data_IF_765535083784
#
_entry.id   IF_765535083784
#
_cell.length_a   1.000
_cell.length_b   1.000
_cell.length_c   1.000
_cell.angle_alpha   90.00
_cell.angle_beta   90.00
_cell.angle_gamma   90.00
#
_symmetry.space_group_name_H-M   'P 1'
#
loop_
_entity.id
_entity.type
_entity.pdbx_description
1 polymer ?
#
# COMPACT_ATOMS: atom_id res chain seq x y z
N UNK A 1 -11.64 2.71 18.23
CA UNK A 1 -11.02 3.36 17.64
C UNK A 1 -9.54 3.97 17.67
N UNK A 2 -8.64 3.65 16.36
CA UNK A 2 -7.13 3.87 16.61
C UNK A 2 -7.11 5.06 17.38
N UNK A 3 -5.73 5.45 18.45
CA UNK A 3 -5.49 6.53 19.34
C UNK A 3 -4.00 6.39 19.50
N UNK A 4 -3.47 7.53 19.60
CA UNK A 4 -2.09 7.64 20.22
C UNK A 4 -0.97 6.73 19.42
N UNK A 5 -1.40 6.14 18.11
CA UNK A 5 -0.30 6.04 17.53
C UNK A 5 0.93 6.57 16.55
N UNK A 6 1.69 6.32 16.28
CA UNK A 6 2.32 6.50 15.26
C UNK A 6 2.29 5.31 13.70
N UNK A 7 1.30 5.84 12.65
CA UNK A 7 1.20 5.17 11.66
C UNK A 7 1.47 5.48 10.67
N UNK A 8 2.44 4.46 9.86
CA UNK A 8 3.01 4.60 8.18
C UNK A 8 1.70 4.01 7.87
N UNK A 9 1.47 5.15 6.26
CA UNK A 9 0.76 4.50 5.40
C UNK A 9 1.71 5.14 4.10
N UNK A 10 2.03 4.25 3.37
CA UNK A 10 2.53 3.73 2.20
C UNK A 10 1.26 4.51 0.73
N UNK A 11 1.96 5.31 -0.14
CA UNK A 11 0.89 5.52 -1.26
C UNK A 11 0.04 6.58 -0.75
N UNK A 12 -0.22 6.53 0.65
CA UNK A 12 -0.82 8.18 1.06
C UNK A 12 -1.19 9.20 0.92
N UNK A 13 -0.34 9.65 -0.26
CA UNK A 13 -0.70 10.93 -0.93
C UNK A 13 -1.46 10.61 -2.11
N UNK A 14 -1.92 9.34 -2.47
CA UNK A 14 -3.45 9.04 -2.63
C UNK A 14 -4.75 9.43 -2.46
N UNK A 15 -5.28 8.99 -3.44
CA UNK A 15 -7.14 9.25 -2.82
C UNK A 15 -7.58 8.73 -1.91
N UNK A 16 -7.26 7.08 -1.47
CA UNK A 16 -7.62 6.66 -0.35
C UNK A 16 -6.62 6.82 0.44
N UNK A 17 -5.25 6.83 0.42
CA UNK A 17 -4.67 7.00 1.48
C UNK A 17 -4.67 8.59 2.13
N UNK A 18 -4.87 9.68 1.47
CA UNK A 18 -5.20 10.52 2.29
C UNK A 18 -6.73 11.01 2.70
N UNK A 19 -7.58 10.15 2.54
CA UNK A 19 -9.24 9.63 3.23
C UNK A 19 -8.63 9.08 4.18
N UNK A 20 -7.95 8.05 4.52
CA UNK A 20 -7.95 7.38 5.44
C UNK A 20 -6.82 8.36 6.13
N UNK A 21 -5.97 9.00 5.77
CA UNK A 21 -5.11 10.09 6.86
C UNK A 21 -6.26 10.96 7.60
N UNK A 22 -6.95 11.58 7.04
CA UNK A 22 -8.04 12.68 7.52
C UNK A 22 -9.41 12.10 8.61
N UNK A 23 -9.35 10.49 8.59
CA UNK A 23 -9.74 9.97 9.75
C UNK A 23 -8.86 9.56 11.07
N UNK A 24 -7.62 9.63 10.58
CA UNK A 24 -6.72 9.03 11.55
C UNK A 24 -5.91 10.30 12.32
N UNK A 25 -5.52 11.27 11.50
CA UNK A 25 -4.89 12.57 12.02
C UNK A 25 -4.98 13.22 13.28
N UNK A 26 -6.57 13.14 13.98
CA UNK A 26 -6.80 13.66 14.72
C UNK A 26 -6.59 13.64 16.03
N UNK A 27 -6.15 11.86 16.52
CA UNK A 27 -6.04 11.32 16.94
C UNK A 27 -4.62 10.51 17.23
N UNK A 28 -3.81 10.51 15.89
CA UNK A 28 -2.70 9.98 16.59
C UNK A 28 -1.70 10.36 14.92
N UNK A 29 -0.21 10.49 14.67
CA UNK A 29 0.45 10.67 14.41
C UNK A 29 0.79 9.86 12.75
N UNK A 30 0.68 10.30 11.94
CA UNK A 30 0.84 9.75 10.91
C UNK A 30 1.69 10.52 9.96
N UNK A 31 2.73 9.21 8.92
CA UNK A 31 4.24 9.49 8.25
C UNK A 31 3.32 9.08 6.95
N UNK A 32 2.92 9.53 6.00
CA UNK A 32 2.85 9.45 4.37
C UNK A 32 4.47 9.20 3.57
N UNK A 33 4.40 8.08 3.26
CA UNK A 33 5.14 7.67 2.61
C UNK A 33 4.88 7.75 0.91
N UNK A 34 5.47 8.33 -0.12
CA UNK A 34 4.93 8.86 -1.64
C UNK A 34 5.97 9.10 -2.18
N UNK A 35 5.45 8.76 -3.40
CA UNK A 35 6.83 9.33 -4.67
C UNK A 35 5.70 10.79 -5.32
N UNK A 36 4.87 10.97 -4.87
CA UNK A 36 3.79 11.89 -5.47
C UNK A 36 3.41 11.86 -6.73
N UNK A 37 3.56 10.47 -7.35
CA UNK A 37 2.84 10.21 -8.85
C UNK A 37 1.52 10.75 -9.05
N UNK A 38 0.52 10.19 -8.21
CA UNK A 38 -0.63 10.38 -8.01
C UNK A 38 -0.97 11.32 -6.86
N UNK A 39 -1.20 12.62 -6.86
CA UNK A 39 -0.98 13.36 -5.41
C UNK A 39 -2.38 14.11 -5.58
N UNK A 40 -3.82 13.28 -4.72
CA UNK A 40 -4.40 13.89 -4.21
C UNK A 40 -4.58 14.74 -3.16
N UNK A 41 -3.59 14.32 -1.92
CA UNK A 41 -3.38 15.24 -0.52
C UNK A 41 -3.21 16.62 -0.83
N UNK A 42 -2.40 16.90 -1.94
CA UNK A 42 -1.92 18.72 -1.94
C UNK A 42 -3.30 19.32 -2.30
N UNK A 43 -4.02 19.08 -2.27
CA UNK A 43 -5.84 19.58 -2.63
C UNK A 43 -6.62 19.84 -0.81
N UNK A 44 -5.88 19.00 -0.15
CA UNK A 44 -6.82 19.01 0.96
C UNK A 44 -5.70 19.56 2.53
N UNK A 45 -6.76 19.62 3.31
CA UNK A 45 -5.57 21.00 4.43
C UNK A 45 -4.50 19.32 5.24
N UNK A 46 -4.49 18.55 4.76
CA UNK A 46 -3.17 17.38 5.31
C UNK A 46 -1.78 17.68 5.23
N UNK A 47 -1.43 18.93 4.31
CA UNK A 47 0.11 19.07 4.15
C UNK A 47 0.40 20.27 5.00
N UNK A 48 -0.25 20.82 5.99
CA UNK A 48 -0.20 21.74 6.72
C UNK A 48 -0.36 20.81 8.41
N UNK A 49 -0.98 19.67 8.28
CA UNK A 49 -1.84 18.89 9.67
C UNK A 49 -0.56 19.07 10.55
N UNK A 50 -0.59 19.45 11.77
CA UNK A 50 0.70 19.38 12.62
C UNK A 50 1.28 17.66 13.01
N UNK A 51 -0.27 16.65 12.95
CA UNK A 51 -0.05 15.33 12.88
C UNK A 51 0.93 14.99 12.16
N UNK A 52 0.68 15.12 10.96
CA UNK A 52 1.15 14.64 9.47
C UNK A 52 2.74 14.56 8.96
N UNK A 53 3.47 13.77 8.58
CA UNK A 53 4.60 13.99 8.22
C UNK A 53 4.83 13.06 6.89
N UNK A 54 5.19 13.65 6.00
CA UNK A 54 5.31 13.56 4.22
C UNK A 54 6.77 13.12 4.39
N UNK A 55 7.15 12.23 3.63
CA UNK A 55 8.47 11.30 3.41
C UNK A 55 8.43 11.15 2.21
N UNK A 56 8.74 11.89 0.88
CA UNK A 56 8.60 11.99 -0.50
C UNK A 56 9.74 10.66 -0.81
N UNK A 57 9.63 9.56 -1.36
CA UNK A 57 9.91 8.28 -1.59
C UNK A 57 9.43 7.22 -2.42
N UNK A 58 10.20 6.30 -2.71
CA UNK A 58 9.99 5.32 -3.42
C UNK A 58 9.87 3.91 -2.34
N UNK A 59 8.58 3.28 -2.31
CA UNK A 59 8.98 1.84 -1.37
C UNK A 59 9.62 0.79 -2.08
N UNK A 60 10.23 1.19 -3.09
CA UNK A 60 11.68 0.17 -3.85
C UNK A 60 12.82 0.48 -3.32
N UNK A 61 13.26 1.38 -2.55
CA UNK A 61 14.48 2.01 -2.02
C UNK A 61 13.95 1.75 -0.35
N UNK A 62 14.99 0.26 0.16
CA UNK A 62 14.38 -0.13 1.53
C UNK A 62 14.97 0.89 2.48
N UNK A 63 15.78 1.67 2.47
CA UNK A 63 16.31 2.74 3.58
C UNK A 63 15.23 3.61 3.91
N UNK A 64 14.78 4.17 2.95
CA UNK A 64 13.92 5.32 2.57
C UNK A 64 12.16 4.41 3.24
N UNK A 65 12.11 3.67 2.84
CA UNK A 65 10.73 2.65 4.27
C UNK A 65 11.33 2.61 5.75
N UNK A 66 12.49 2.21 5.79
CA UNK A 66 12.59 2.30 6.92
C UNK A 66 13.07 3.16 7.79
N UNK A 67 13.43 4.23 7.01
CA UNK A 67 13.01 5.85 7.80
C UNK A 67 11.55 6.40 8.25
N UNK A 68 11.38 6.12 7.05
CA UNK A 68 9.50 6.18 7.40
C UNK A 68 8.74 5.77 8.23
N UNK A 69 9.53 4.18 8.24
CA UNK A 69 8.88 3.49 9.49
C UNK A 69 8.99 3.27 10.83
N UNK A 70 9.90 3.85 10.80
CA UNK A 70 10.88 4.56 12.12
C UNK A 70 10.23 4.84 13.47
N UNK A 71 9.72 4.16 14.53
CA UNK A 71 8.58 4.27 15.61
C UNK A 71 7.42 4.06 15.38
N UNK A 72 6.98 3.44 14.21
CA UNK A 72 5.58 3.56 13.79
C UNK A 72 5.00 1.90 14.46
N UNK A 73 3.88 2.09 14.77
CA UNK A 73 3.28 1.01 15.51
C UNK A 73 2.52 -0.15 14.56
N UNK A 74 1.90 0.90 13.28
CA UNK A 74 0.82 0.56 12.31
C UNK A 74 1.11 0.74 11.14
N UNK A 75 1.31 0.03 10.72
CA UNK A 75 1.71 -0.12 9.01
C UNK A 75 0.54 0.00 7.77
N UNK A 76 0.24 1.09 6.88
CA UNK A 76 -0.94 0.64 6.12
C UNK A 76 -0.13 0.70 4.96
N UNK A 77 -0.04 -0.29 3.90
CA UNK A 77 0.47 -0.90 2.77
C UNK A 77 -0.38 -0.54 1.79
N UNK A 78 -0.42 0.69 0.63
CA UNK A 78 -1.00 1.05 -0.19
C UNK A 78 -0.42 1.66 -1.40
N UNK A 79 1.15 1.34 -1.67
CA UNK A 79 1.59 2.21 -2.25
C UNK A 79 1.63 1.21 -3.59
N UNK A 80 1.07 1.37 -4.94
CA UNK A 80 1.20 0.07 -5.93
C UNK A 80 0.48 0.67 -7.11
N UNK A 81 0.85 0.43 -8.10
CA UNK A 81 0.86 1.14 -9.57
C UNK A 81 -0.39 0.58 -9.91
N UNK A 82 -1.86 1.18 -9.82
CA UNK A 82 -3.42 0.64 -10.32
C UNK A 82 -3.71 1.73 -11.43
N UNK A 83 -4.79 1.04 -12.46
CA UNK A 83 -5.62 1.64 -12.94
C UNK A 83 -5.08 1.02 -14.69
N UNK A 84 -6.06 0.61 -14.95
CA UNK A 84 -5.95 -0.61 -16.57
C UNK A 84 -4.37 0.00 -17.43
N UNK A 85 -5.01 0.88 -17.67
CA UNK A 85 -4.18 1.72 -19.03
C UNK A 85 -2.56 1.98 -18.40
N UNK A 86 -2.49 1.99 -17.32
CA UNK A 86 -1.06 2.37 -16.65
C UNK A 86 -0.52 0.93 -16.88
N UNK A 87 -1.17 -0.29 -15.84
CA UNK A 87 -0.76 -1.71 -15.82
C UNK A 87 -0.55 -2.30 -17.17
N UNK A 88 -1.43 -2.08 -18.43
CA UNK A 88 -0.67 -2.44 -19.57
C UNK A 88 0.38 -1.84 -20.32
N UNK A 89 0.78 -0.65 -19.82
CA UNK A 89 1.73 -0.18 -20.67
C UNK A 89 2.91 -0.56 -19.88
N UNK A 90 3.24 -0.82 -18.61
CA UNK A 90 3.86 -0.68 -17.63
C UNK A 90 3.91 -2.31 -16.91
N UNK A 91 3.83 -3.17 -17.71
CA UNK A 91 3.35 -4.76 -16.66
C UNK A 91 4.61 -5.12 -15.86
N UNK A 92 5.65 -5.05 -16.28
CA UNK A 92 7.30 -5.19 -15.35
C UNK A 92 7.11 -3.96 -14.47
N UNK A 93 7.53 -2.55 -14.62
CA UNK A 93 6.91 -1.74 -13.28
C UNK A 93 6.25 -1.99 -11.85
N UNK A 94 4.84 -2.12 -12.66
CA UNK A 94 4.06 -2.66 -12.01
C UNK A 94 3.37 -3.68 -10.80
N UNK A 95 4.35 -4.54 -11.61
CA UNK A 95 4.64 -6.15 -10.47
C UNK A 95 6.02 -5.57 -9.77
N UNK A 96 7.07 -5.28 -10.44
CA UNK A 96 8.12 -4.84 -9.14
C UNK A 96 7.61 -4.14 -7.99
N UNK A 97 6.97 -2.84 -8.43
CA UNK A 97 6.61 -2.01 -7.30
C UNK A 97 5.33 -2.85 -6.24
N UNK A 98 5.07 -3.66 -6.66
CA UNK A 98 4.25 -4.43 -5.65
C UNK A 98 4.85 -5.52 -5.19
N UNK A 99 5.22 -6.38 -5.90
CA UNK A 99 6.35 -7.24 -5.04
C UNK A 99 7.28 -6.94 -4.49
N UNK A 100 8.43 -6.18 -4.64
CA UNK A 100 9.67 -5.60 -3.71
C UNK A 100 9.50 -4.53 -3.15
N UNK A 101 8.35 -3.18 -3.35
CA UNK A 101 7.36 -2.62 -1.94
C UNK A 101 7.21 -3.31 -0.96
N UNK A 102 6.36 -4.39 -1.47
CA UNK A 102 5.86 -5.11 -0.24
C UNK A 102 6.69 -5.88 0.65
N UNK A 103 7.42 -6.59 -0.11
CA UNK A 103 8.58 -7.29 0.78
C UNK A 103 9.52 -6.23 1.12
N UNK A 104 10.11 -5.21 0.82
CA UNK A 104 10.92 -4.18 1.21
C UNK A 104 9.85 -3.62 2.98
N UNK A 105 8.52 -3.51 2.92
CA UNK A 105 7.67 -2.86 3.97
C UNK A 105 7.69 -4.10 4.88
N UNK A 106 7.67 -5.53 4.86
CA UNK A 106 7.71 -6.33 5.50
C UNK A 106 8.68 -6.70 6.17
N UNK A 107 9.65 -6.56 5.54
CA UNK A 107 11.04 -7.07 6.14
C UNK A 107 11.78 -5.80 6.93
N UNK A 108 11.26 -4.59 6.64
CA UNK A 108 11.52 -3.36 7.99
C UNK A 108 10.22 -3.81 8.59
N UNK A 109 9.31 -4.43 8.39
CA UNK A 109 8.73 -4.20 10.07
C UNK A 109 8.51 -5.26 10.72
N UNK A 110 9.25 -6.33 10.19
CA UNK A 110 9.71 -7.46 10.80
C UNK A 110 11.13 -7.09 11.80
N UNK A 111 12.26 -6.28 11.05
CA UNK A 111 13.45 -5.61 11.77
C UNK A 111 13.23 -4.85 12.96
N UNK A 112 12.04 -4.22 12.66
CA UNK A 112 11.48 -3.28 13.59
C UNK A 112 11.36 -3.93 14.96
N UNK A 113 10.74 -5.06 15.13
CA UNK A 113 10.36 -5.74 15.99
C UNK A 113 9.33 -5.10 17.11
N UNK A 114 8.39 -3.97 16.60
CA UNK A 114 7.99 -2.91 17.45
C UNK A 114 6.29 -2.36 17.04
N UNK A 115 6.16 -3.39 15.36
CA UNK A 115 5.02 -3.32 14.86
C UNK A 115 3.87 -3.98 15.28
N UNK A 116 2.88 -3.63 15.82
CA UNK A 116 1.29 -4.16 16.51
C UNK A 116 0.62 -4.51 14.86
N UNK A 117 0.51 -4.16 14.27
CA UNK A 117 -0.21 -4.48 13.02
C UNK A 117 0.13 -3.96 11.48
N UNK A 118 0.63 -4.61 10.86
CA UNK A 118 0.36 -4.19 9.36
C UNK A 118 -1.10 -4.75 8.54
N UNK A 119 -0.94 -3.98 7.68
CA UNK A 119 -2.55 -4.14 6.68
C UNK A 119 -1.75 -3.75 5.34
N UNK A 120 -2.00 -4.77 4.71
CA UNK A 120 -1.60 -5.17 2.97
C UNK A 120 -2.86 -4.49 2.23
N UNK A 121 -3.23 -3.76 1.47
CA UNK A 121 -3.94 -3.39 0.46
C UNK A 121 -4.05 -4.17 -0.78
N UNK A 122 -5.27 -5.21 -0.81
CA UNK A 122 -5.13 -6.03 -1.93
C UNK A 122 -6.65 -5.35 -3.53
N UNK A 123 -6.70 -6.67 -3.70
CA UNK A 123 -7.71 -5.76 -4.54
C UNK A 123 -8.57 -7.49 -5.09
N UNK A 124 -10.23 -6.66 -5.46
CA UNK A 124 -11.26 -7.95 -5.85
C UNK A 124 -10.92 -8.64 -6.98
N UNK A 125 -9.91 -8.10 -8.22
CA UNK A 125 -9.69 -8.78 -9.32
C UNK A 125 -8.90 -9.72 -9.29
N UNK A 126 -8.36 -10.62 -7.23
CA UNK A 126 -7.76 -11.57 -7.06
C UNK A 126 -8.85 -12.68 -7.60
N UNK A 127 -10.04 -12.43 -7.40
CA UNK A 127 -11.20 -13.77 -7.67
C UNK A 127 -11.39 -13.29 -9.50
N UNK A 128 -10.64 -12.91 -10.00
CA UNK A 128 -11.23 -13.18 -11.79
C UNK A 128 -12.30 -12.83 -12.04
N UNK A 129 -12.85 -13.32 -13.34
CA UNK A 129 -13.88 -12.92 -14.43
C UNK A 129 -14.94 -12.70 -13.96
N UNK A 130 -15.17 -13.95 -13.09
CA UNK A 130 -16.45 -14.10 -12.49
C UNK A 130 -16.69 -14.20 -11.36
N UNK A 131 -16.28 -13.27 -10.50
CA UNK A 131 -16.49 -13.04 -9.41
C UNK A 131 -18.33 -12.64 -9.04
N UNK A 132 -18.75 -13.26 -8.48
CA UNK A 132 -19.80 -12.73 -7.76
C UNK A 132 -20.29 -13.75 -6.45
N UNK A 133 -20.71 -12.52 -5.26
CA UNK A 133 -20.61 -12.47 -4.21
C UNK A 133 -20.07 -13.94 -3.41
N UNK A 134 -18.57 -13.39 -3.64
CA UNK A 134 -17.28 -13.81 -2.87
C UNK A 134 -17.06 -12.98 -2.05
N UNK A 135 -16.57 -14.12 -0.78
CA UNK A 135 -15.39 -13.87 0.37
C UNK A 135 -14.38 -13.75 0.38
N UNK A 136 -14.00 -13.86 1.57
CA UNK A 136 -12.33 -13.59 1.91
C UNK A 136 -11.82 -15.56 1.73
N UNK A 137 -13.03 -16.22 1.72
CA UNK A 137 -12.40 -17.84 1.91
C UNK A 137 -12.62 -18.65 0.72
N UNK A 138 -12.95 -17.34 -0.46
CA UNK A 138 -13.33 -18.22 -1.64
C UNK A 138 -12.12 -18.47 -2.59
N UNK A 139 -12.17 -19.43 -3.42
CA UNK A 139 -10.99 -19.66 -4.19
C UNK A 139 -10.28 -18.18 -4.91
N UNK A 140 -9.08 -17.83 -5.44
CA UNK A 140 -8.80 -17.30 -6.26
C UNK A 140 -8.89 -18.13 -7.30
N UNK A 141 -8.97 -16.37 -8.68
CA UNK A 141 -8.77 -16.89 -9.63
C UNK A 141 -8.02 -16.23 -10.75
N UNK A 142 -7.13 -16.22 -11.66
CA UNK A 142 -6.24 -15.15 -12.45
C UNK A 142 -6.67 -16.13 -13.77
N UNK A 143 -6.46 -14.93 -14.84
CA UNK A 143 -6.44 -15.19 -16.00
C UNK A 143 -5.47 -15.80 -16.92
N UNK A 144 -5.05 -16.04 -18.44
CA UNK A 144 -4.46 -16.74 -18.94
C UNK A 144 -2.92 -15.78 -18.72
N UNK A 145 -2.45 -16.53 -18.63
CA UNK A 145 -0.52 -16.20 -18.93
C UNK A 145 -0.34 -15.24 -20.03
N UNK A 146 0.41 -14.44 -20.34
CA UNK A 146 0.19 -13.68 -21.69
C UNK A 146 -0.45 -12.56 -21.51
N UNK A 147 -1.91 -12.54 -20.41
CA UNK A 147 -2.51 -11.21 -20.15
C UNK A 147 -1.94 -10.12 -19.90
N UNK A 148 -1.51 -9.16 -20.32
CA UNK A 148 -0.97 -8.07 -19.40
C UNK A 148 -1.66 -7.32 -18.40
N UNK A 149 -3.25 -7.33 -18.73
CA UNK A 149 -3.98 -7.20 -17.77
C UNK A 149 -4.48 -7.78 -15.74
N UNK A 150 -3.41 -9.03 -16.48
CA UNK A 150 -3.76 -10.24 -15.01
C UNK A 150 -2.89 -9.17 -14.09
N UNK A 151 -1.40 -9.09 -14.89
CA UNK A 151 0.15 -8.12 -14.31
C UNK A 151 -0.26 -7.59 -12.82
N UNK A 152 -1.45 -6.94 -12.06
CA UNK A 152 -2.29 -6.46 -11.30
C UNK A 152 -2.62 -7.26 -10.32
N UNK A 153 -3.28 -7.90 -10.98
CA UNK A 153 -4.02 -9.48 -9.81
C UNK A 153 -3.01 -10.27 -9.12
N UNK A 154 -2.01 -10.67 -10.61
CA UNK A 154 -1.02 -11.77 -9.80
C UNK A 154 -0.44 -10.94 -9.17
N UNK A 155 -0.34 -9.71 -8.56
CA UNK A 155 1.52 -9.37 -7.85
C UNK A 155 0.85 -8.83 -6.64
N UNK A 156 -0.88 -9.01 -6.61
CA UNK A 156 -1.44 -8.41 -5.53
C UNK A 156 -2.03 -10.04 -4.63
N UNK A 157 -1.84 -10.79 -5.48
CA UNK A 157 -2.17 -12.07 -4.97
C UNK A 157 -0.98 -12.51 -4.42
N UNK A 158 -0.21 -12.54 -4.80
CA UNK A 158 1.45 -12.77 -4.45
C UNK A 158 1.44 -12.30 -3.16
N UNK A 159 1.22 -10.77 -3.09
CA UNK A 159 1.62 -9.73 -1.53
C UNK A 159 0.61 -10.16 -0.74
N UNK A 160 -0.77 -10.65 -0.92
CA UNK A 160 -1.21 -11.20 0.19
C UNK A 160 -0.77 -12.11 0.86
N UNK A 161 -0.26 -13.37 -0.02
CA UNK A 161 0.26 -14.48 0.59
C UNK A 161 1.23 -14.19 1.37
N UNK A 162 2.49 -13.09 1.03
CA UNK A 162 3.63 -12.96 1.86
C UNK A 162 3.54 -11.76 2.79
N UNK A 163 1.80 -11.37 3.07
CA UNK A 163 1.64 -10.55 3.92
C UNK A 163 1.19 -11.48 5.43
N UNK A 164 0.37 -12.50 4.55
CA UNK A 164 -0.32 -13.54 5.41
C UNK A 164 0.33 -14.62 6.03
N UNK A 165 1.43 -14.84 5.76
CA UNK A 165 2.08 -16.23 6.05
C UNK A 165 3.63 -15.54 6.78
#
# INVERSE_FOLDING_TARGET
MIQGRKILITGGAGFIGSSLTLRLVENNEVVILDNLHRDAMSTTSLIEHPNVTLVRGDVLDRETVARAAEGCQIIVHMASIAGVDTVMKNPVLTMKVALLGTMNVLEVAHEMGGVERLVDFSTSEVFGRYAFRVTEGDATQLGAVGEARWTYAVSKLATEHLALN
#
